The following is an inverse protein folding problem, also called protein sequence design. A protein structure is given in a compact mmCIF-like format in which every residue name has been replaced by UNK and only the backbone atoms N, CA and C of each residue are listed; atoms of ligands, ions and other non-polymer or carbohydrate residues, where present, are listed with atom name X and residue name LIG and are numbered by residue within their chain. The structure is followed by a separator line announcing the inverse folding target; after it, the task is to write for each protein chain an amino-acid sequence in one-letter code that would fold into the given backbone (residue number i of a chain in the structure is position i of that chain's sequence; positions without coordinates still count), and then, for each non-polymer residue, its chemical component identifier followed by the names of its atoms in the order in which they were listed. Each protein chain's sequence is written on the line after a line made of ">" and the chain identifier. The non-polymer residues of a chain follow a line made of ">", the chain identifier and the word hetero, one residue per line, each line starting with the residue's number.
data_IF_766878560182
#
_entry.id   IF_766878560182
#
_cell.length_a   1.000
_cell.length_b   1.000
_cell.length_c   1.000
_cell.angle_alpha   90.00
_cell.angle_beta   90.00
_cell.angle_gamma   90.00
#
_symmetry.space_group_name_H-M   'P 1'
#
loop_
_entity.id
_entity.type
_entity.pdbx_description
1 polymer ?
#
# COMPACT_ATOMS: atom_id res chain seq x y z
N UNK A 1 -19.23 -26.65 4.24
CA UNK A 1 -18.08 -25.43 4.63
C UNK A 1 -16.70 -26.24 4.60
N UNK A 2 -16.39 -26.93 5.61
CA UNK A 2 -15.01 -28.09 4.85
C UNK A 2 -14.51 -28.25 3.55
N UNK A 3 -15.35 -28.08 3.00
CA UNK A 3 -14.97 -28.28 1.35
C UNK A 3 -14.57 -27.43 0.51
N UNK A 4 -15.55 -26.28 0.67
CA UNK A 4 -14.84 -25.12 0.58
C UNK A 4 -13.51 -24.08 0.73
N UNK A 5 -13.14 -24.73 2.03
CA UNK A 5 -11.81 -24.36 2.55
C UNK A 5 -10.92 -25.38 1.88
N UNK A 6 -11.46 -26.40 2.09
CA UNK A 6 -10.20 -27.65 0.92
C UNK A 6 -9.83 -26.69 -0.18
N UNK A 7 -10.59 -26.78 -0.94
CA UNK A 7 -10.54 -26.42 -2.38
C UNK A 7 -9.99 -25.04 -2.45
N UNK A 8 -10.11 -23.73 -1.27
CA UNK A 8 -9.54 -22.59 -1.50
C UNK A 8 -8.14 -22.66 -0.61
N UNK A 9 -7.41 -24.01 -0.15
CA UNK A 9 -6.30 -24.28 0.19
C UNK A 9 -5.59 -24.84 -0.38
N UNK A 10 -6.25 -26.28 -1.87
CA UNK A 10 -5.62 -26.93 -2.55
C UNK A 10 -5.28 -25.31 -3.74
N UNK A 11 -6.36 -24.38 -3.84
CA UNK A 11 -6.01 -23.61 -5.15
C UNK A 11 -4.45 -22.87 -4.85
N UNK A 12 -4.31 -22.23 -3.63
CA UNK A 12 -3.37 -21.65 -2.89
C UNK A 12 -2.05 -22.56 -2.89
N UNK A 13 -2.01 -23.76 -2.62
CA UNK A 13 -0.66 -24.21 -3.32
C UNK A 13 -0.50 -24.56 -4.44
N UNK A 14 -1.25 -24.52 -5.20
CA UNK A 14 -1.25 -24.27 -6.67
C UNK A 14 -0.43 -23.45 -6.49
N UNK A 15 -0.91 -22.00 -6.62
CA UNK A 15 -0.42 -21.12 -6.77
C UNK A 15 0.84 -20.89 -6.05
N UNK A 16 1.26 -21.04 -5.28
CA UNK A 16 2.63 -20.90 -4.46
C UNK A 16 3.85 -21.91 -4.74
N UNK A 17 3.34 -23.18 -5.39
CA UNK A 17 4.48 -23.69 -6.20
C UNK A 17 4.36 -23.57 -7.92
N UNK A 18 3.24 -22.41 -8.08
CA UNK A 18 4.01 -22.31 -9.78
C UNK A 18 5.65 -21.54 -9.59
N UNK A 19 6.44 -22.32 -10.50
CA UNK A 19 7.16 -21.75 -10.99
C UNK A 19 7.43 -20.42 -11.98
N UNK A 20 8.37 -19.55 -11.13
CA UNK A 20 8.08 -18.08 -12.20
C UNK A 20 9.22 -18.65 -13.03
N UNK A 21 8.67 -18.10 -14.36
CA UNK A 21 9.07 -18.08 -15.53
C UNK A 21 10.39 -16.60 -15.76
N UNK A 22 10.25 -15.95 -14.72
CA UNK A 22 10.83 -14.59 -15.19
C UNK A 22 12.00 -14.73 -14.21
N UNK A 23 13.38 -13.85 -14.47
CA UNK A 23 14.49 -14.45 -13.84
C UNK A 23 14.89 -13.32 -12.63
N UNK A 24 14.94 -13.18 -11.56
CA UNK A 24 15.21 -12.54 -10.65
C UNK A 24 16.42 -11.75 -10.41
N UNK A 25 16.08 -10.29 -10.93
CA UNK A 25 16.14 -8.99 -10.66
C UNK A 25 16.71 -8.85 -9.01
N UNK A 26 17.51 -9.29 -8.15
CA UNK A 26 18.70 -8.58 -7.37
C UNK A 26 18.35 -7.33 -7.14
N UNK A 27 18.93 -6.48 -8.19
CA UNK A 27 18.86 -4.90 -7.55
C UNK A 27 17.09 -4.35 -7.49
N UNK A 28 16.16 -4.36 -8.39
CA UNK A 28 15.23 -4.15 -8.33
C UNK A 28 14.11 -4.49 -7.11
N UNK A 29 14.63 -6.01 -6.75
CA UNK A 29 14.28 -6.57 -5.85
C UNK A 29 14.63 -5.53 -4.16
N UNK A 30 15.74 -5.46 -4.06
CA UNK A 30 16.48 -4.49 -3.11
C UNK A 30 15.59 -3.29 -3.18
N UNK A 31 15.46 -2.66 -4.03
CA UNK A 31 14.88 -1.35 -4.24
C UNK A 31 13.77 -1.49 -3.69
N UNK A 32 12.58 -2.33 -4.04
CA UNK A 32 11.78 -2.55 -3.87
C UNK A 32 11.47 -2.69 -2.24
N UNK A 33 12.13 -3.71 -1.75
CA UNK A 33 12.52 -4.14 -0.09
C UNK A 33 12.96 -3.35 0.71
N UNK A 34 13.22 -2.12 -0.33
CA UNK A 34 13.86 -0.46 0.74
C UNK A 34 12.69 0.29 0.42
N UNK A 35 11.98 0.58 -0.01
CA UNK A 35 10.71 1.01 -0.52
C UNK A 35 10.16 2.00 0.75
N UNK A 36 9.51 2.89 1.05
CA UNK A 36 9.06 3.72 2.43
C UNK A 36 7.45 3.28 2.21
N UNK A 37 6.50 2.32 2.82
CA UNK A 37 5.44 2.32 2.64
C UNK A 37 4.82 3.49 3.42
N UNK A 38 3.59 4.26 2.40
CA UNK A 38 3.29 5.16 3.22
C UNK A 38 2.04 4.41 3.90
N UNK A 39 1.37 5.40 4.89
CA UNK A 39 0.11 4.85 5.26
C UNK A 39 -0.56 5.67 4.54
N UNK A 40 -2.31 5.61 4.08
CA UNK A 40 -3.32 6.29 3.99
C UNK A 40 -3.46 7.54 3.94
N UNK A 41 -2.86 8.21 5.46
CA UNK A 41 -2.91 9.26 5.67
C UNK A 41 -1.86 10.12 5.25
N UNK A 42 -0.81 9.85 5.53
CA UNK A 42 0.77 10.11 4.61
C UNK A 42 0.62 10.40 3.38
N UNK A 43 -0.40 9.35 2.42
CA UNK A 43 -0.75 9.78 0.94
C UNK A 43 -1.76 10.88 0.66
N UNK A 44 -2.24 10.84 1.49
CA UNK A 44 -3.26 11.96 1.27
C UNK A 44 -2.39 13.26 1.51
N UNK A 45 -2.06 13.27 2.81
CA UNK A 45 -1.01 14.63 3.33
C UNK A 45 -0.17 14.69 1.57
N UNK A 46 0.70 13.90 1.42
CA UNK A 46 1.29 14.16 0.15
C UNK A 46 0.85 14.68 -0.98
N UNK A 47 -0.18 14.13 -1.49
CA UNK A 47 -1.29 14.68 -2.75
C UNK A 47 -1.79 15.72 -2.59
N UNK A 48 -1.62 16.86 -1.26
CA UNK A 48 -1.73 18.39 -1.06
C UNK A 48 -0.49 19.15 -1.59
N UNK A 49 0.31 18.26 -1.86
CA UNK A 49 1.59 19.18 -2.57
C UNK A 49 1.81 19.38 -3.81
N UNK A 50 0.49 17.82 -4.67
CA UNK A 50 0.81 17.95 -6.02
C UNK A 50 -0.48 18.99 -6.23
N UNK A 51 -1.48 18.71 -5.79
CA UNK A 51 -2.48 19.31 -6.29
C UNK A 51 -3.14 19.86 -5.11
N UNK A 52 -3.38 21.18 -5.04
CA UNK A 52 -4.35 22.31 -3.70
C UNK A 52 -5.76 21.60 -3.73
N UNK A 53 -6.13 21.67 -2.08
CA UNK A 53 -7.10 21.43 -1.99
C UNK A 53 -8.40 22.64 -2.57
N UNK A 54 -9.19 22.61 -3.45
CA UNK A 54 -10.04 23.52 -4.12
C UNK A 54 -11.03 23.57 -3.02
N UNK A 55 -11.80 22.36 -2.82
CA UNK A 55 -12.90 22.05 -1.91
C UNK A 55 -12.85 22.38 -0.07
N UNK A 56 -13.81 23.12 0.45
CA UNK A 56 -13.68 23.56 1.75
C UNK A 56 -13.43 22.34 2.80
N UNK A 57 -14.16 21.12 2.49
CA UNK A 57 -13.96 20.04 3.15
C UNK A 57 -12.45 19.62 2.86
N UNK A 58 -11.74 19.47 1.94
CA UNK A 58 -10.55 19.08 1.74
C UNK A 58 -9.50 19.67 2.51
N UNK A 59 -9.88 21.44 2.36
CA UNK A 59 -8.59 22.16 3.16
C UNK A 59 -8.69 22.30 4.68
N UNK A 60 -9.81 21.55 5.52
CA UNK A 60 -10.49 20.89 6.48
C UNK A 60 -9.76 19.25 6.93
N UNK A 61 -9.84 18.65 5.88
CA UNK A 61 -9.08 17.52 6.11
C UNK A 61 -7.49 17.43 6.16
N UNK A 62 -7.20 18.71 5.29
CA UNK A 62 -5.45 18.77 5.31
C UNK A 62 -5.07 19.61 6.44
N UNK A 63 -5.93 20.03 7.40
CA UNK A 63 -5.60 20.73 8.43
C UNK A 63 -5.10 20.01 9.25
N UNK A 64 -6.31 19.07 10.04
CA UNK A 64 -6.21 17.81 10.72
C UNK A 64 -5.25 17.08 10.44
N UNK A 65 -5.20 16.79 9.46
CA UNK A 65 -3.64 16.12 9.02
C UNK A 65 -2.43 16.76 9.09
N UNK A 66 -2.42 17.99 9.17
CA UNK A 66 -1.24 19.04 9.41
C UNK A 66 -0.83 18.54 10.92
N UNK A 67 -1.58 18.63 11.87
CA UNK A 67 -1.90 19.16 13.23
C UNK A 67 -1.72 18.03 13.89
N UNK A 68 -1.57 17.14 13.56
CA UNK A 68 -1.52 15.60 14.05
C UNK A 68 -0.01 15.25 14.05
N UNK A 69 0.66 15.93 13.44
CA UNK A 69 2.25 15.74 13.01
C UNK A 69 2.94 16.16 14.51
N UNK A 70 2.20 17.76 14.85
CA UNK A 70 2.79 18.40 16.09
C UNK A 70 2.72 17.54 17.78
N UNK A 71 2.21 16.27 17.38
CA UNK A 71 1.51 15.37 18.73
C UNK A 71 2.08 14.61 18.66
N UNK A 72 3.57 13.96 18.06
CA UNK A 72 4.24 13.12 18.23
C UNK A 72 5.78 13.29 18.06
#
# INVERSE_FOLDING_TARGET
>A
MFSQFGTEMSNFVTWKNRKCLFERDTRTLHQLLLSKTLTEKELIKLSYNCEVAEQTAEKELYRRLKDDNDAQ
#
